data_IF_601533143802
#
_entry.id   IF_601533143802
#
_cell.length_a   1.000
_cell.length_b   1.000
_cell.length_c   1.000
_cell.angle_alpha   90.00
_cell.angle_beta   90.00
_cell.angle_gamma   90.00
#
_symmetry.space_group_name_H-M   'P 1'
#
loop_
_entity.id
_entity.type
_entity.pdbx_description
1 polymer ?
#
# COMPACT_ATOMS: atom_id res chain seq x y z
N UNK A 1 -6.52 11.31 -3.54
CA UNK A 1 -6.90 11.23 -1.85
C UNK A 1 -6.83 10.05 -1.37
N UNK A 2 -6.18 8.94 -1.12
CA UNK A 2 -6.09 7.95 -0.38
C UNK A 2 -6.86 7.60 0.98
N UNK A 3 -7.99 6.97 1.22
CA UNK A 3 -8.54 6.33 2.33
C UNK A 3 -7.87 5.05 3.04
N UNK A 4 -8.02 5.07 4.33
CA UNK A 4 -7.90 4.11 5.63
C UNK A 4 -9.06 3.15 5.07
N UNK A 5 -8.31 2.15 4.73
CA UNK A 5 -8.69 0.56 4.10
C UNK A 5 -8.58 0.34 2.55
N UNK A 6 -8.73 1.63 1.68
CA UNK A 6 -8.43 1.41 0.77
C UNK A 6 -7.28 0.34 0.28
N UNK A 7 -7.28 -0.56 -0.87
CA UNK A 7 -6.39 -1.01 -1.44
C UNK A 7 -5.76 -0.32 -2.29
N UNK A 8 -4.36 -0.84 -2.22
CA UNK A 8 -3.26 0.23 -3.47
C UNK A 8 -2.67 -1.13 -4.17
N UNK A 9 -1.54 -0.31 -4.76
CA UNK A 9 -0.86 -1.14 -5.79
C UNK A 9 0.79 -0.09 -5.59
N UNK A 10 1.62 -0.96 -5.37
CA UNK A 10 3.01 0.53 -5.53
C UNK A 10 3.38 0.39 -6.84
N UNK A 11 3.78 1.48 -7.44
CA UNK A 11 4.14 1.31 -8.92
C UNK A 11 5.27 0.59 -9.09
N UNK A 12 5.18 0.61 -10.80
CA UNK A 12 6.47 -0.57 -11.07
C UNK A 12 8.10 -0.17 -10.45
N UNK A 13 8.31 1.26 -10.75
CA UNK A 13 9.50 1.90 -10.95
C UNK A 13 9.69 2.09 -8.65
N UNK A 14 8.97 1.83 -8.04
CA UNK A 14 9.55 2.00 -7.25
C UNK A 14 9.09 0.55 -6.04
N UNK A 15 8.75 -0.64 -7.18
CA UNK A 15 8.43 -1.82 -6.50
C UNK A 15 9.44 -2.69 -5.81
N UNK A 16 10.10 -3.10 -4.84
CA UNK A 16 10.67 -3.94 -4.86
C UNK A 16 10.78 -5.76 -5.46
N UNK A 17 11.37 -6.41 -5.22
CA UNK A 17 11.50 -7.61 -5.93
C UNK A 17 10.43 -8.35 -4.76
N UNK A 18 9.21 -9.01 -5.73
CA UNK A 18 8.07 -9.39 -5.13
C UNK A 18 6.51 -8.93 -4.59
N UNK A 19 7.07 -7.17 -4.25
CA UNK A 19 5.95 -6.20 -4.09
C UNK A 19 4.25 -6.59 -4.90
N UNK A 20 5.11 -6.55 -5.96
CA UNK A 20 3.78 -7.23 -7.11
C UNK A 20 3.11 -8.35 -6.26
N UNK A 21 3.61 -9.27 -5.48
CA UNK A 21 2.38 -10.58 -5.17
C UNK A 21 1.50 -9.85 -3.95
N UNK A 22 1.49 -9.09 -3.74
CA UNK A 22 0.84 -8.69 -2.22
C UNK A 22 -0.23 -7.68 -2.87
N UNK A 23 -1.44 -7.59 -2.30
CA UNK A 23 -2.43 -6.44 -2.24
C UNK A 23 -2.13 -5.86 -0.84
N UNK A 24 -1.57 -4.56 -1.13
CA UNK A 24 -1.49 -3.81 0.12
C UNK A 24 -2.71 -2.93 0.12
N UNK A 25 -2.82 -2.51 1.64
CA UNK A 25 -3.96 -1.82 2.32
C UNK A 25 -3.83 -0.56 2.84
N UNK A 26 -4.47 0.43 2.27
CA UNK A 26 -4.05 1.98 3.35
C UNK A 26 -4.67 1.49 4.71
N UNK A 27 -3.49 2.16 5.95
CA UNK A 27 -4.15 1.69 7.35
C UNK A 27 -4.49 3.13 7.79
N UNK A 28 -4.53 4.39 7.17
CA UNK A 28 -5.23 5.54 7.60
C UNK A 28 -5.33 6.57 6.38
N UNK A 29 -5.84 7.62 6.69
CA UNK A 29 -6.06 8.40 5.40
C UNK A 29 -5.15 9.18 5.09
N UNK A 30 -4.42 9.52 3.78
CA UNK A 30 -3.55 10.00 3.63
C UNK A 30 -3.03 11.76 4.28
N UNK A 31 -1.93 11.70 5.34
CA UNK A 31 -1.33 12.96 5.49
C UNK A 31 -0.29 13.64 5.11
N UNK A 32 -0.72 14.68 4.03
CA UNK A 32 -0.22 15.57 2.97
C UNK A 32 -0.03 14.57 1.82
N UNK A 33 1.59 14.22 1.78
CA UNK A 33 1.77 13.30 0.62
C UNK A 33 2.54 11.98 0.76
N UNK A 34 2.11 11.52 2.42
CA UNK A 34 2.82 10.43 3.25
C UNK A 34 1.27 9.15 3.95
N UNK A 35 1.36 8.08 3.16
CA UNK A 35 0.90 7.20 4.12
C UNK A 35 1.04 5.75 4.52
N UNK A 36 0.79 5.39 5.34
CA UNK A 36 0.96 3.86 6.31
C UNK A 36 0.42 2.62 4.94
N UNK A 37 1.20 1.76 4.71
CA UNK A 37 0.87 0.42 4.19
C UNK A 37 1.04 -0.73 4.38
N UNK A 38 0.54 -1.75 4.61
CA UNK A 38 0.93 -3.14 4.54
C UNK A 38 0.16 -3.85 3.65
N UNK A 39 1.20 -5.22 3.36
CA UNK A 39 0.65 -6.36 2.34
C UNK A 39 -0.52 -6.71 3.73
N UNK A 40 -1.70 -7.22 2.83
CA UNK A 40 -2.72 -8.48 3.03
C UNK A 40 -2.18 -9.28 3.35
N UNK A 41 -1.58 -10.15 4.33
CA UNK A 41 -1.26 -11.56 4.96
C UNK A 41 -1.47 -12.18 5.84
N UNK A 42 -3.07 -12.51 5.65
CA UNK A 42 -3.48 -12.86 7.28
C UNK A 42 -3.04 -13.74 7.63
N UNK A 43 -1.95 -14.46 7.33
CA UNK A 43 -1.52 -15.74 8.10
C UNK A 43 0.21 -15.17 8.84
N UNK A 44 0.37 -13.82 8.55
CA UNK A 44 1.55 -13.18 9.17
C UNK A 44 0.93 -12.52 10.55
N UNK A 45 1.18 -13.25 11.86
CA UNK A 45 0.71 -12.08 13.24
C UNK A 45 1.16 -10.82 13.20
N UNK A 46 2.39 -10.78 12.69
CA UNK A 46 2.95 -9.32 12.54
C UNK A 46 2.91 -8.66 11.23
N UNK A 47 2.29 -8.74 10.21
CA UNK A 47 2.85 -8.06 8.81
C UNK A 47 3.49 -7.11 9.03
N UNK A 48 4.23 -6.14 8.17
CA UNK A 48 5.04 -4.95 8.30
C UNK A 48 4.12 -4.40 7.62
N UNK A 49 4.45 -3.13 8.26
CA UNK A 49 4.24 -1.68 8.12
C UNK A 49 5.39 -1.04 7.16
N UNK A 50 4.95 0.00 6.32
CA UNK A 50 5.61 0.77 5.59
C UNK A 50 5.08 2.38 5.49
N UNK A 51 5.63 2.97 5.54
CA UNK A 51 5.22 4.94 5.23
C UNK A 51 5.65 4.61 3.66
N UNK A 52 5.11 5.79 3.30
CA UNK A 52 5.48 5.34 1.16
C UNK A 52 5.03 7.39 1.19
N UNK A 53 5.33 7.35 -0.09
CA UNK A 53 4.94 8.81 -0.56
C UNK A 53 3.45 8.33 -1.56
N UNK A 54 2.60 9.11 -1.51
CA UNK A 54 1.45 8.45 -1.92
C UNK A 54 1.42 8.35 -3.66
N UNK A 55 2.65 9.72 -3.97
CA UNK A 55 2.93 9.37 -5.56
C UNK A 55 3.64 7.86 -5.86
N UNK A 56 3.62 6.94 -5.18
CA UNK A 56 4.79 5.89 -5.26
C UNK A 56 3.55 4.71 -5.23
N UNK A 57 2.10 5.22 -4.97
CA UNK A 57 1.27 4.28 -5.31
C UNK A 57 -0.15 4.63 -6.30
N UNK A 58 -1.05 3.61 -6.90
CA UNK A 58 -1.61 3.63 -7.65
C UNK A 58 -3.27 2.71 -6.75
N UNK A 59 -4.33 3.23 -6.96
CA UNK A 59 -5.22 2.48 -7.05
C UNK A 59 -5.43 0.93 -7.15
N UNK A 60 -6.25 0.29 -6.42
CA UNK A 60 -5.92 -1.26 -6.64
C UNK A 60 -7.25 -1.77 -6.82
N UNK A 61 -8.32 -1.04 -7.33
CA UNK A 61 -9.84 -1.29 -8.22
C UNK A 61 -9.60 -1.05 -9.45
N UNK A 62 -8.38 -0.13 -9.76
CA UNK A 62 -8.36 -0.26 -11.11
C UNK A 62 -8.24 -1.32 -12.10
N UNK A 63 -9.22 -1.26 -12.52
CA UNK A 63 -9.72 -2.57 -14.00
C UNK A 63 -10.24 -1.33 -15.03
#
# INVERSE_FOLDING_TARGET
>A
MIRKGQRVHIKPEWQDAGDDQFTWIALEDEDGDRLKIMPLMPELPFPPVTIVETRMLIEGDAT
#
